data_IF_175934692193
#
_entry.id   IF_175934692193
#
_cell.length_a   1.000
_cell.length_b   1.000
_cell.length_c   1.000
_cell.angle_alpha   90.00
_cell.angle_beta   90.00
_cell.angle_gamma   90.00
#
_symmetry.space_group_name_H-M   'P 1'
#
loop_
_entity.id
_entity.type
_entity.pdbx_description
1 polymer ?
#
# COMPACT_ATOMS: atom_id res chain seq x y z
N UNK A 1 0.00 -5.44 11.76
CA UNK A 1 -0.35 -5.86 10.84
C UNK A 1 0.04 -4.85 9.77
N UNK A 2 0.79 -5.17 8.59
CA UNK A 2 0.93 -4.27 7.45
C UNK A 2 0.37 -4.51 6.20
N UNK A 3 -0.55 -3.93 5.61
CA UNK A 3 -1.30 -4.54 3.94
C UNK A 3 -1.13 -3.41 3.28
N UNK A 4 -0.07 -3.62 1.92
CA UNK A 4 0.66 -2.91 0.99
C UNK A 4 -0.50 -3.52 -0.05
N UNK A 5 -1.37 -2.39 -0.40
CA UNK A 5 -2.70 -2.86 -1.67
C UNK A 5 -2.26 -1.61 -2.52
N UNK A 6 -1.83 -2.07 -3.92
CA UNK A 6 -1.77 -1.10 -5.34
C UNK A 6 -2.38 -1.71 -5.94
N UNK A 7 -2.94 -0.86 -7.21
CA UNK A 7 -3.67 -0.49 -8.64
C UNK A 7 -3.80 0.73 -8.83
N UNK A 8 -3.94 0.85 -10.22
CA UNK A 8 -4.48 1.49 -10.72
C UNK A 8 -4.98 3.11 -9.79
N UNK A 9 -4.96 4.24 -10.65
CA UNK A 9 -5.61 5.25 -10.09
C UNK A 9 -7.19 5.18 -10.16
N UNK A 10 -8.45 5.59 -9.62
CA UNK A 10 -9.81 4.89 -9.65
C UNK A 10 -9.93 3.97 -9.38
N UNK A 11 -9.08 3.03 -8.76
CA UNK A 11 -9.48 1.53 -8.74
C UNK A 11 -10.84 1.17 -7.99
N UNK A 12 -10.53 1.84 -6.59
CA UNK A 12 -10.99 2.40 -5.61
C UNK A 12 -10.66 1.36 -4.24
N UNK A 13 -9.20 2.01 -4.26
CA UNK A 13 -8.33 1.85 -3.14
C UNK A 13 -8.68 2.02 -1.73
N UNK A 14 -9.16 3.70 -1.89
CA UNK A 14 -9.57 4.34 -0.73
C UNK A 14 -10.54 3.86 -0.18
N UNK A 15 -11.62 3.21 -1.40
CA UNK A 15 -13.11 2.74 -0.43
C UNK A 15 -12.73 1.39 -0.22
N UNK A 16 -11.43 0.10 -0.44
CA UNK A 16 -11.08 -0.83 0.06
C UNK A 16 -10.47 -0.73 1.47
N UNK A 17 -10.09 0.24 1.08
CA UNK A 17 -9.17 0.45 3.14
C UNK A 17 -9.72 1.51 4.40
N UNK A 18 -11.22 1.57 3.59
CA UNK A 18 -11.94 2.49 4.97
C UNK A 18 -13.06 1.59 4.73
N UNK A 19 -13.85 0.79 4.05
CA UNK A 19 -14.98 -0.18 4.31
C UNK A 19 -14.72 -1.10 5.70
N UNK A 20 -15.70 -0.74 6.54
CA UNK A 20 -15.66 -1.44 7.59
C UNK A 20 -14.55 -1.33 8.46
N UNK A 21 -13.47 0.17 8.34
CA UNK A 21 -12.77 0.55 9.24
C UNK A 21 -13.90 1.18 10.13
N UNK A 22 -13.27 0.71 11.91
CA UNK A 22 -14.19 1.12 12.63
C UNK A 22 -13.81 3.15 12.75
N UNK A 23 -14.92 3.32 12.95
CA UNK A 23 -14.94 5.11 13.05
C UNK A 23 -14.30 5.36 14.52
N UNK A 24 -13.89 6.73 14.45
CA UNK A 24 -12.80 7.06 15.90
C UNK A 24 -11.82 6.74 16.36
N UNK A 25 -11.21 5.41 15.74
CA UNK A 25 -9.91 4.56 16.11
C UNK A 25 -9.47 4.57 14.67
N UNK A 26 -9.78 5.10 13.63
CA UNK A 26 -9.06 4.93 12.09
C UNK A 26 -8.31 6.42 11.52
N UNK A 27 -7.46 6.42 11.45
CA UNK A 27 -6.59 7.77 11.09
C UNK A 27 -6.44 7.54 9.48
N UNK A 28 -6.31 8.73 8.82
CA UNK A 28 -6.29 8.81 7.37
C UNK A 28 -4.82 9.56 7.12
N UNK A 29 -4.07 9.00 6.88
CA UNK A 29 -2.67 9.86 6.08
C UNK A 29 -2.79 10.24 4.46
N UNK A 30 -3.45 11.35 4.36
CA UNK A 30 -3.51 11.96 3.14
C UNK A 30 -3.00 12.64 2.56
N UNK A 31 -2.02 11.90 1.37
CA UNK A 31 -1.06 12.27 0.74
C UNK A 31 -1.78 13.04 -0.37
N UNK A 32 -2.06 12.31 -1.35
CA UNK A 32 -2.59 12.94 -3.02
C UNK A 32 -4.14 13.46 -2.93
N UNK A 33 -5.06 13.96 -1.60
CA UNK A 33 -6.05 14.93 -1.93
C UNK A 33 -7.35 13.67 -2.40
N UNK A 34 -7.24 12.75 -2.32
CA UNK A 34 -8.03 11.45 -2.77
C UNK A 34 -9.06 11.40 -2.43
N UNK A 35 -9.52 11.91 -0.91
CA UNK A 35 -10.83 11.68 -0.32
C UNK A 35 -11.71 12.36 -0.60
N UNK A 36 -11.72 13.13 -1.90
CA UNK A 36 -12.88 14.39 -2.44
C UNK A 36 -14.35 13.18 -2.96
N UNK A 37 -15.43 13.33 -1.72
CA UNK A 37 -16.44 12.88 -1.82
C UNK A 37 -16.54 11.62 -1.75
N UNK A 38 -15.09 11.30 -0.39
CA UNK A 38 -15.47 9.98 0.60
C UNK A 38 -16.18 10.80 1.80
N UNK A 39 -16.70 9.97 2.42
CA UNK A 39 -17.29 10.01 3.82
C UNK A 39 -16.12 9.47 4.76
N UNK A 40 -15.75 10.48 5.42
CA UNK A 40 -14.56 11.02 6.00
C UNK A 40 -15.20 10.52 7.42
N UNK A 41 -16.35 11.22 7.86
CA UNK A 41 -16.84 11.44 9.45
C UNK A 41 -16.75 10.48 10.25
N UNK A 42 -15.82 10.83 11.69
CA UNK A 42 -15.49 9.70 12.28
C UNK A 42 -13.97 9.17 12.02
N UNK A 43 -13.56 9.84 10.94
CA UNK A 43 -12.54 9.42 10.58
C UNK A 43 -11.22 10.70 11.32
N UNK A 44 -9.74 10.17 11.47
CA UNK A 44 -8.99 11.48 11.98
C UNK A 44 -8.33 11.59 10.59
N UNK A 45 -8.23 12.61 9.68
CA UNK A 45 -7.42 13.16 8.44
C UNK A 45 -6.41 13.75 9.13
N UNK A 46 -5.08 13.31 8.48
CA UNK A 46 -3.54 14.00 8.56
C UNK A 46 -3.38 14.49 7.25
N UNK A 47 -3.91 15.86 6.98
CA UNK A 47 -3.40 16.57 5.31
C UNK A 47 -2.15 17.02 5.48
N UNK A 48 -1.48 17.78 6.96
CA UNK A 48 0.33 18.12 7.17
C UNK A 48 0.88 16.70 6.99
N UNK A 49 1.07 16.24 5.73
CA UNK A 49 2.10 15.25 4.98
C UNK A 49 3.83 15.16 5.61
N UNK A 50 3.91 16.78 5.74
CA UNK A 50 5.47 16.87 6.63
C UNK A 50 6.35 15.83 7.55
N UNK A 51 7.26 15.44 7.03
CA UNK A 51 8.26 14.94 7.21
C UNK A 51 8.36 15.23 9.26
N UNK A 52 7.87 15.98 9.57
CA UNK A 52 8.06 16.75 11.22
C UNK A 52 6.72 16.26 11.44
N UNK A 53 6.02 17.06 11.49
CA UNK A 53 4.56 16.78 11.57
C UNK A 53 4.04 15.18 11.51
N UNK A 54 4.53 14.48 10.70
CA UNK A 54 4.75 12.89 11.18
C UNK A 54 5.22 12.28 12.15
N UNK A 55 6.28 12.80 12.14
CA UNK A 55 7.58 12.49 13.31
C UNK A 55 6.50 12.43 14.86
N UNK A 56 5.89 13.68 14.82
CA UNK A 56 5.69 14.44 16.05
C UNK A 56 4.28 13.92 16.73
N UNK A 57 3.44 14.15 15.47
CA UNK A 57 2.14 13.89 15.91
C UNK A 57 1.00 12.15 15.66
N UNK A 58 1.71 12.14 14.53
CA UNK A 58 1.55 10.50 14.27
C UNK A 58 2.09 9.12 14.23
N UNK A 59 3.27 9.94 14.93
CA UNK A 59 4.43 8.94 15.59
C UNK A 59 4.16 8.95 17.15
N UNK A 60 3.53 9.78 17.65
CA UNK A 60 3.66 10.19 19.06
C UNK A 60 2.78 8.83 19.82
N UNK A 61 3.05 8.80 21.09
CA UNK A 61 2.52 7.55 22.24
C UNK A 61 0.71 7.68 21.57
N UNK A 62 0.71 8.82 22.07
CA UNK A 62 -1.05 9.10 22.22
C UNK A 62 -1.74 9.08 21.11
N UNK A 63 -1.10 9.41 19.86
CA UNK A 63 -2.16 8.69 18.58
C UNK A 63 -1.91 7.69 18.34
N UNK A 64 -0.72 7.09 18.36
CA UNK A 64 -0.28 5.87 18.48
C UNK A 64 -1.26 4.78 19.18
N UNK A 65 -2.07 4.92 20.23
CA UNK A 65 -2.87 4.09 21.12
C UNK A 65 -4.41 4.18 21.28
N UNK A 66 -4.44 6.05 20.32
CA UNK A 66 -5.86 6.16 20.23
C UNK A 66 -6.24 5.58 18.62
N UNK A 67 -5.34 5.58 17.85
CA UNK A 67 -5.88 4.85 16.32
C UNK A 67 -5.23 3.43 16.01
N UNK A 68 -5.73 2.66 16.21
CA UNK A 68 -5.80 0.81 16.02
C UNK A 68 -5.67 0.61 14.48
N UNK A 69 -6.01 1.67 13.95
CA UNK A 69 -6.39 1.34 12.18
C UNK A 69 -5.63 2.53 11.48
N UNK A 70 -4.76 2.24 10.83
CA UNK A 70 -4.17 3.61 9.90
C UNK A 70 -4.00 3.35 8.43
N UNK A 71 -4.22 4.44 7.83
CA UNK A 71 -4.20 4.16 6.23
C UNK A 71 -3.65 4.97 5.48
N UNK A 72 -2.30 4.83 5.08
CA UNK A 72 -1.74 5.56 3.98
C UNK A 72 -2.34 5.91 3.04
N UNK A 73 -2.75 7.22 2.81
CA UNK A 73 -3.42 7.20 1.32
C UNK A 73 -2.90 8.05 0.19
N UNK A 74 -1.72 8.44 -0.50
CA UNK A 74 -1.03 7.20 -0.83
C UNK A 74 0.52 6.90 -0.43
N UNK A 75 1.15 6.04 -0.64
CA UNK A 75 2.49 6.30 -0.15
C UNK A 75 3.58 6.52 -1.10
N UNK A 76 2.61 6.39 -2.72
CA UNK A 76 3.46 7.00 -3.75
C UNK A 76 3.58 8.44 -3.51
N UNK A 77 2.31 9.00 -3.33
CA UNK A 77 2.19 10.75 -3.37
C UNK A 77 2.99 11.09 -2.03
N UNK A 78 3.00 10.28 -0.67
CA UNK A 78 3.72 10.27 0.14
C UNK A 78 5.00 10.67 0.29
N UNK A 79 5.41 9.90 -0.20
CA UNK A 79 6.99 9.10 -1.29
C UNK A 79 7.82 10.74 -1.99
N UNK A 80 6.74 11.05 -3.06
CA UNK A 80 7.10 11.92 -3.77
C UNK A 80 7.18 13.74 -3.39
N UNK A 81 6.00 14.08 -1.95
CA UNK A 81 5.97 14.73 -0.59
C UNK A 81 6.99 15.15 -0.15
N UNK A 82 7.71 14.20 0.02
CA UNK A 82 8.99 13.76 1.49
C UNK A 82 9.98 14.33 0.24
N UNK A 83 10.59 13.62 -0.88
CA UNK A 83 11.45 13.89 -1.81
C UNK A 83 11.22 15.68 -2.50
N UNK A 84 10.13 15.71 -2.73
CA UNK A 84 9.87 17.66 -3.08
C UNK A 84 10.24 18.35 -1.76
N UNK A 85 10.12 18.01 -0.58
CA UNK A 85 10.49 18.71 0.75
C UNK A 85 12.36 18.80 1.17
N UNK A 86 12.68 17.71 0.97
CA UNK A 86 14.43 17.45 0.77
C UNK A 86 14.58 18.21 -0.25
N UNK A 87 14.29 17.95 -1.37
CA UNK A 87 14.99 18.78 -2.81
C UNK A 87 15.00 20.58 -2.34
N UNK A 88 13.81 21.25 -1.73
CA UNK A 88 13.40 22.28 -2.15
C UNK A 88 12.98 22.73 -3.32
N UNK A 89 12.23 22.47 -3.86
CA UNK A 89 12.19 21.96 -5.71
C UNK A 89 12.87 22.07 -6.54
N UNK A 90 14.99 21.78 -6.46
CA UNK A 90 15.55 21.56 -6.91
C UNK A 90 15.32 20.19 -7.47
N UNK A 91 16.19 20.24 -8.95
CA UNK A 91 16.33 19.06 -8.98
C UNK A 91 16.96 17.15 -7.56
N UNK A 92 16.60 16.56 -7.38
CA UNK A 92 16.59 15.80 -6.78
C UNK A 92 18.07 15.12 -6.75
N UNK A 93 18.70 14.67 -5.72
CA UNK A 93 20.19 14.40 -6.05
C UNK A 93 19.88 12.79 -5.11
N UNK A 94 20.62 11.73 -5.72
CA UNK A 94 20.47 10.72 -5.17
C UNK A 94 20.82 10.28 -3.39
N UNK A 95 21.21 11.31 -2.97
CA UNK A 95 21.35 11.25 -1.13
C UNK A 95 19.90 11.53 -1.06
N UNK A 96 19.11 12.15 -1.70
CA UNK A 96 17.77 13.05 -1.33
C UNK A 96 16.82 11.86 -1.51
N UNK A 97 17.02 11.03 -2.45
CA UNK A 97 16.09 9.92 -2.92
C UNK A 97 16.12 9.08 -1.60
N UNK A 98 17.65 8.75 -1.20
CA UNK A 98 18.16 7.79 -0.07
C UNK A 98 17.02 8.13 1.21
N UNK A 99 17.14 8.99 1.44
CA UNK A 99 16.83 10.34 2.65
C UNK A 99 15.20 9.85 2.59
N UNK A 100 14.75 10.42 1.59
CA UNK A 100 13.20 10.13 1.49
C UNK A 100 12.28 8.51 1.30
N UNK A 101 13.75 7.73 1.05
CA UNK A 101 12.72 5.94 1.44
C UNK A 101 13.26 6.04 2.67
N UNK A 102 14.21 6.02 3.12
CA UNK A 102 14.43 6.12 4.70
C UNK A 102 13.59 6.37 5.78
N UNK A 103 12.73 7.94 5.19
CA UNK A 103 11.84 8.79 5.99
C UNK A 103 10.56 8.06 5.63
N UNK A 104 10.17 7.01 4.68
CA UNK A 104 8.76 6.75 4.38
C UNK A 104 9.19 5.21 5.10
N UNK A 105 10.03 4.24 5.15
CA UNK A 105 10.32 3.42 5.88
C UNK A 105 10.34 3.84 7.13
N UNK A 106 10.86 4.73 7.97
CA UNK A 106 10.89 4.82 9.49
C UNK A 106 9.39 5.36 9.67
N UNK A 107 8.09 5.77 9.21
CA UNK A 107 7.21 5.77 8.93
C UNK A 107 6.80 4.77 9.26
N UNK A 108 6.68 3.62 8.24
CA UNK A 108 5.88 3.12 8.11
C UNK A 108 6.40 1.90 9.53
N UNK A 109 7.41 1.51 9.75
CA UNK A 109 8.26 1.26 11.08
C UNK A 109 7.33 1.18 12.13
N UNK A 110 7.38 2.78 12.43
CA UNK A 110 6.74 3.71 13.51
C UNK A 110 5.19 3.18 13.51
N UNK A 111 4.70 3.21 12.85
CA UNK A 111 3.41 2.88 12.89
C UNK A 111 2.92 1.51 12.87
N UNK A 112 3.76 0.55 12.59
CA UNK A 112 4.04 -0.96 12.96
C UNK A 112 3.47 -1.31 14.68
N UNK A 113 2.61 -1.95 15.27
CA UNK A 113 2.28 -1.71 16.80
C UNK A 113 1.50 -3.11 16.99
N UNK A 114 0.99 -3.96 18.40
CA UNK A 114 0.97 -4.77 18.47
C UNK A 114 -1.12 -4.39 18.33
N UNK A 115 -2.20 -5.57 17.97
CA UNK A 115 -3.39 -5.31 17.79
C UNK A 115 -3.24 -3.70 16.20
N UNK A 116 -2.69 -3.48 15.73
CA UNK A 116 -2.67 -2.27 14.60
C UNK A 116 -3.00 -2.70 13.65
N UNK A 117 -3.67 -2.11 12.43
CA UNK A 117 -3.65 -2.86 10.79
C UNK A 117 -2.65 -1.29 10.40
N UNK A 118 -2.28 -1.63 9.98
CA UNK A 118 -1.32 -0.31 8.63
C UNK A 118 -2.08 -0.95 7.28
N UNK A 119 -3.04 -0.01 6.60
CA UNK A 119 -3.53 0.31 5.17
C UNK A 119 -2.11 0.76 4.55
N UNK A 120 -1.11 0.75 3.76
CA UNK A 120 -0.56 1.36 2.59
C UNK A 120 -1.19 1.06 1.18
N UNK A 121 -1.61 2.63 0.91
CA UNK A 121 -2.00 2.50 -0.86
C UNK A 121 -1.19 3.03 -1.45
N UNK A 122 -0.59 2.00 -2.96
CA UNK A 122 0.06 2.50 -3.40
C UNK A 122 -0.74 2.65 -5.09
N UNK A 123 0.19 3.82 -5.89
CA UNK A 123 -0.02 3.89 -7.49
C UNK A 123 0.26 2.57 -8.22
N UNK A 124 0.01 2.01 -9.17
CA UNK A 124 0.59 0.91 -9.85
C UNK A 124 1.54 0.81 -11.13
N UNK A 125 2.58 0.62 -11.29
CA UNK A 125 3.57 1.11 -12.58
C UNK A 125 3.63 -0.32 -13.07
N UNK A 126 4.17 -0.73 -14.33
CA UNK A 126 4.52 -0.91 -15.16
C UNK A 126 5.75 -1.05 -15.52
N UNK A 127 6.41 -2.28 -15.27
CA UNK A 127 7.87 -2.78 -15.73
C UNK A 127 8.03 -3.29 -17.06
N UNK A 128 8.51 -3.25 -18.14
CA UNK A 128 9.20 -3.65 -18.77
C UNK A 128 9.98 -4.88 -18.40
N UNK A 129 10.15 -5.99 -19.19
CA UNK A 129 11.09 -7.11 -19.15
C UNK A 129 12.44 -6.42 -19.53
N UNK A 130 13.34 -6.72 -18.86
CA UNK A 130 14.68 -6.57 -18.97
C UNK A 130 15.58 -7.40 -19.98
N UNK A 131 16.05 -7.00 -20.85
CA UNK A 131 16.93 -8.02 -21.70
C UNK A 131 17.61 -9.22 -20.52
N UNK A 132 18.39 -8.35 -19.80
CA UNK A 132 18.98 -9.58 -18.44
C UNK A 132 18.09 -10.66 -18.52
N UNK A 133 16.99 -10.61 -18.27
CA UNK A 133 15.96 -11.94 -17.82
C UNK A 133 15.73 -13.01 -18.83
N UNK A 134 16.69 -12.47 -19.88
CA UNK A 134 16.04 -13.95 -21.19
C UNK A 134 17.16 -14.42 -21.20
N UNK A 135 17.09 -15.65 -20.25
CA UNK A 135 17.95 -16.99 -20.95
C UNK A 135 18.11 -17.44 -22.00
N UNK A 136 19.19 -17.59 -23.18
CA UNK A 136 19.40 -17.62 -24.38
C UNK A 136 19.00 -19.71 -24.68
N UNK A 137 18.22 -20.32 -23.90
CA UNK A 137 17.44 -21.47 -23.47
C UNK A 137 15.82 -21.44 -23.22
N UNK A 138 15.34 -20.76 -22.62
CA UNK A 138 13.92 -20.63 -22.22
C UNK A 138 12.55 -19.64 -23.34
N UNK A 139 12.56 -20.62 -24.17
CA UNK A 139 11.13 -20.36 -24.70
C UNK A 139 10.13 -19.25 -23.56
N UNK A 140 10.29 -19.02 -22.51
CA UNK A 140 9.53 -18.11 -21.59
C UNK A 140 9.52 -16.60 -22.03
N UNK A 141 8.34 -16.49 -22.54
CA UNK A 141 7.64 -15.13 -22.75
C UNK A 141 8.10 -14.46 -22.50
N UNK A 142 8.54 -13.11 -22.44
CA UNK A 142 9.11 -12.16 -21.26
C UNK A 142 7.71 -11.27 -20.93
N UNK A 143 7.55 -11.11 -20.19
CA UNK A 143 6.43 -10.69 -19.43
C UNK A 143 6.69 -9.77 -18.74
N UNK A 144 5.90 -8.18 -18.61
CA UNK A 144 5.81 -7.09 -18.28
C UNK A 144 5.33 -7.09 -17.05
N UNK A 145 6.59 -7.29 -15.88
CA UNK A 145 5.35 -7.26 -14.48
C UNK A 145 4.90 -5.86 -13.98
N UNK A 146 3.87 -5.94 -13.25
CA UNK A 146 3.16 -4.85 -12.43
C UNK A 146 3.51 -4.59 -10.90
N UNK A 147 3.79 -3.60 -10.73
CA UNK A 147 4.34 -3.16 -9.01
C UNK A 147 4.32 -1.91 -8.27
N UNK A 148 4.46 -1.82 -7.36
CA UNK A 148 4.35 -0.44 -6.51
C UNK A 148 4.76 0.73 -7.67
N UNK A 149 4.15 1.73 -7.49
CA UNK A 149 4.93 2.64 -8.11
C UNK A 149 5.38 3.58 -7.06
N UNK A 150 6.63 3.52 -6.84
CA UNK A 150 7.76 3.70 -6.11
C UNK A 150 9.46 3.75 -6.90
N UNK A 151 9.94 4.28 -6.14
CA UNK A 151 11.62 4.08 -6.35
C UNK A 151 11.52 2.58 -5.62
N UNK A 152 12.65 1.88 -5.95
CA UNK A 152 13.20 0.85 -5.67
C UNK A 152 13.57 0.28 -4.92
N UNK A 153 14.22 1.16 -3.79
CA UNK A 153 14.88 1.15 -2.92
C UNK A 153 13.28 1.27 -1.50
N UNK A 154 12.23 2.15 -1.90
CA UNK A 154 11.16 2.36 -0.78
C UNK A 154 10.29 1.43 -1.58
N UNK A 155 9.93 0.99 -2.76
CA UNK A 155 9.10 -0.41 -3.12
C UNK A 155 9.91 -1.19 -2.15
N UNK A 156 10.99 -2.07 -2.30
CA UNK A 156 11.85 -3.48 -1.29
C UNK A 156 11.48 -3.14 -0.17
N UNK A 157 11.70 -1.99 0.62
CA UNK A 157 11.11 -2.17 2.28
C UNK A 157 9.79 -2.24 2.23
N UNK A 158 8.50 -1.76 1.88
CA UNK A 158 7.43 -1.93 1.51
C UNK A 158 7.58 -3.33 1.51
N UNK A 159 7.84 -4.16 0.59
CA UNK A 159 7.69 -5.57 -0.22
C UNK A 159 7.94 -6.20 1.66
N UNK A 160 8.92 -5.73 1.45
CA UNK A 160 9.76 -6.72 2.92
C UNK A 160 9.13 -6.17 4.15
N UNK A 161 8.21 -5.53 4.60
CA UNK A 161 7.84 -4.59 5.72
C UNK A 161 6.29 -5.18 5.60
N UNK A 162 5.86 -5.60 4.76
CA UNK A 162 4.39 -5.70 4.58
C UNK A 162 3.92 -7.55 4.86
N UNK A 163 2.60 -7.51 6.09
CA UNK A 163 2.89 -8.59 5.97
C UNK A 163 1.46 -9.57 5.24
N UNK A 164 1.03 -8.26 3.84
CA UNK A 164 0.17 -8.84 2.82
C UNK A 164 0.16 -7.80 1.59
N UNK A 165 0.42 -8.18 0.58
CA UNK A 165 0.86 -7.17 -0.95
C UNK A 165 -0.17 -7.74 -1.73
N UNK A 166 -1.19 -7.26 -2.21
CA UNK A 166 -2.54 -7.27 -3.33
C UNK A 166 -2.50 -6.27 -4.14
N UNK A 167 -2.94 -6.80 -5.31
CA UNK A 167 -3.25 -5.45 -6.42
C UNK A 167 -4.50 -5.39 -6.31
N UNK A 168 -5.22 -4.43 -6.53
CA UNK A 168 -6.72 -4.25 -6.86
C UNK A 168 -6.28 -3.59 -8.05
N UNK A 169 -8.04 -4.72 -8.58
CA UNK A 169 -7.95 -4.17 -10.33
C UNK A 169 -9.26 -4.42 -10.51
N UNK A 170 -9.86 -3.86 -11.79
CA UNK A 170 -11.69 -4.40 -12.08
C UNK A 170 -10.93 -5.44 -13.55
N UNK A 171 -11.64 -6.68 -13.12
CA UNK A 171 -12.13 -7.54 -13.64
C UNK A 171 -13.59 -7.58 -14.56
N UNK A 172 -13.58 -7.60 -15.78
CA UNK A 172 -14.82 -8.38 -16.66
C UNK A 172 -15.40 -9.54 -16.43
N UNK A 173 -16.12 -9.48 -15.77
CA UNK A 173 -16.79 -10.76 -15.51
C UNK A 173 -18.23 -11.48 -16.35
N UNK A 174 -18.02 -11.93 -17.26
CA UNK A 174 -19.58 -12.20 -18.09
C UNK A 174 -20.27 -10.58 -18.21
N UNK A 175 -19.49 -9.84 -18.85
CA UNK A 175 -20.28 -8.52 -19.32
C UNK A 175 -19.92 -7.66 -18.36
N UNK A 176 -19.47 -8.07 -16.72
CA UNK A 176 -19.69 -7.07 -15.44
C UNK A 176 -18.67 -6.82 -15.11
N UNK A 177 -18.33 -5.54 -14.86
CA UNK A 177 -17.40 -5.04 -13.96
C UNK A 177 -17.22 -5.66 -12.51
N UNK A 178 -16.51 -5.87 -12.21
CA UNK A 178 -16.05 -6.62 -10.72
C UNK A 178 -14.80 -5.74 -10.16
N UNK A 179 -14.53 -5.24 -8.93
CA UNK A 179 -13.39 -5.04 -8.05
C UNK A 179 -12.79 -6.89 -7.52
N UNK A 180 -11.64 -7.34 -7.67
CA UNK A 180 -10.81 -8.40 -7.10
C UNK A 180 -9.61 -7.39 -7.09
N UNK A 181 -8.82 -8.35 -5.44
CA UNK A 181 -7.39 -7.98 -5.01
C UNK A 181 -7.08 -9.94 -5.31
N UNK A 182 -5.79 -9.48 -6.10
CA UNK A 182 -5.15 -10.21 -6.35
C UNK A 182 -3.98 -10.72 -5.53
N UNK A 183 -3.55 -11.93 -5.00
CA UNK A 183 -2.84 -12.22 -3.59
C UNK A 183 -1.83 -13.44 -4.01
N UNK A 184 -1.94 -13.46 -4.92
CA UNK A 184 -0.89 -14.92 -5.03
C UNK A 184 0.35 -14.24 -6.02
N UNK A 185 1.76 -14.05 -5.60
CA UNK A 185 2.58 -14.05 -6.77
C UNK A 185 2.63 -15.04 -7.83
N UNK A 186 2.99 -13.73 -9.12
CA UNK A 186 3.12 -14.58 -10.24
C UNK A 186 4.93 -14.32 -10.83
N UNK A 187 4.95 -14.15 -12.16
CA UNK A 187 5.84 -13.27 -12.71
C UNK A 187 5.88 -11.92 -13.05
N UNK A 188 4.33 -12.01 -13.42
CA UNK A 188 3.91 -10.78 -13.77
C UNK A 188 3.25 -10.02 -12.67
N UNK A 189 3.03 -10.22 -11.38
CA UNK A 189 2.32 -9.30 -10.22
C UNK A 189 3.22 -9.69 -9.10
N UNK A 190 3.26 -8.73 -8.29
CA UNK A 190 4.15 -8.73 -6.99
C UNK A 190 2.76 -8.67 -5.86
N UNK A 191 2.49 -10.50 -5.22
CA UNK A 191 1.67 -10.50 -4.61
C UNK A 191 2.27 -11.25 -3.33
N UNK A 192 0.77 -11.57 -2.66
CA UNK A 192 1.92 -12.32 -1.33
C UNK A 192 1.17 -12.32 -0.20
N UNK A 193 1.15 -13.29 0.59
CA UNK A 193 0.81 -12.97 2.02
C UNK A 193 0.97 -14.34 3.05
N UNK A 194 1.71 -13.49 4.22
CA UNK A 194 2.46 -13.92 5.13
C UNK A 194 1.21 -14.97 6.03
N UNK A 195 0.72 -15.76 5.91
CA UNK A 195 -0.75 -16.96 6.30
C UNK A 195 -0.79 -18.17 6.72
N UNK A 196 -0.80 -18.53 7.85
CA UNK A 196 -0.75 -19.96 7.59
C UNK A 196 -1.98 -20.58 7.38
N UNK A 197 -3.37 -19.99 7.18
CA UNK A 197 -4.23 -20.11 6.76
C UNK A 197 -4.54 -20.36 4.85
N UNK A 198 -3.85 -19.06 4.67
CA UNK A 198 -4.19 -18.83 3.04
C UNK A 198 -3.28 -19.28 2.60
N UNK A 199 -2.87 -20.81 1.80
CA UNK A 199 -1.85 -21.24 0.45
C UNK A 199 -1.88 -20.72 -0.93
N UNK A 200 -2.29 -19.09 -1.06
CA UNK A 200 -2.36 -19.15 -2.57
C UNK A 200 -3.71 -19.42 -2.91
N UNK A 201 -4.59 -19.84 -2.48
CA UNK A 201 -5.49 -20.21 -3.37
C UNK A 201 -7.14 -20.02 -2.07
N UNK A 202 -8.12 -19.07 -2.75
CA UNK A 202 -8.49 -18.48 -4.56
C UNK A 202 -7.12 -17.77 -4.70
N UNK A 203 -6.42 -17.27 -5.96
CA UNK A 203 -5.82 -16.40 -5.83
C UNK A 203 -6.30 -15.24 -6.14
N UNK A 204 -7.32 -14.64 -5.79
CA UNK A 204 -7.68 -13.27 -5.92
C UNK A 204 -9.15 -13.58 -4.97
N UNK A 205 -9.32 -12.04 -3.80
CA UNK A 205 -10.44 -11.69 -3.38
C UNK A 205 -11.92 -11.43 -4.17
N UNK A 206 -12.53 -11.62 -4.30
CA UNK A 206 -13.58 -10.97 -5.08
C UNK A 206 -14.60 -9.79 -4.14
N UNK A 207 -14.94 -8.73 -4.79
CA UNK A 207 -15.35 -8.03 -4.20
C UNK A 207 -14.59 -7.69 -2.57
N UNK A 208 -13.33 -6.75 -2.52
CA UNK A 208 -12.81 -7.21 -1.61
C UNK A 208 -13.05 -6.02 -0.14
N UNK A 209 -12.52 -6.02 0.82
CA UNK A 209 -12.69 -4.82 1.66
C UNK A 209 -11.27 -5.37 3.22
N UNK A 210 -10.65 -5.21 3.62
CA UNK A 210 -9.81 -5.12 4.28
C UNK A 210 -10.53 -6.43 5.61
N UNK A 211 -11.55 -6.62 6.56
CA UNK A 211 -12.29 -7.27 7.08
C UNK A 211 -12.40 -8.95 6.12
N UNK A 212 -12.47 -9.06 4.99
CA UNK A 212 -12.80 -9.93 4.34
C UNK A 212 -11.58 -10.48 3.94
N UNK A 213 -10.42 -9.39 4.02
CA UNK A 213 -9.17 -10.17 4.04
C UNK A 213 -8.18 -10.94 4.80
N UNK A 214 -8.63 -9.85 6.14
CA UNK A 214 -8.35 -10.91 7.05
C UNK A 214 -9.38 -11.95 7.46
N UNK A 215 -10.25 -12.59 7.11
CA UNK A 215 -11.17 -13.83 7.58
C UNK A 215 -10.69 -14.62 6.80
N UNK A 216 -10.30 -14.76 5.22
CA UNK A 216 -9.39 -14.95 4.62
C UNK A 216 -7.60 -15.80 4.68
N UNK A 217 -7.23 -14.73 5.49
CA UNK A 217 -5.89 -14.63 5.72
C UNK A 217 -6.16 -15.42 7.63
N UNK A 218 -7.12 -15.34 8.00
CA UNK A 218 -7.40 -16.12 9.35
C UNK A 218 -6.92 -14.79 10.43
N UNK A 219 -6.64 -13.58 10.18
CA UNK A 219 -6.39 -12.99 11.25
C UNK A 219 -7.23 -12.15 11.36
N UNK A 220 -8.86 -12.73 11.69
CA UNK A 220 -9.64 -12.07 12.56
C UNK A 220 -9.69 -12.55 13.70
N UNK A 221 -9.22 -11.95 14.86
CA UNK A 221 -9.76 -11.77 16.11
C UNK A 221 -10.83 -12.57 16.70
N UNK A 222 -10.95 -13.68 16.93
CA UNK A 222 -11.48 -14.50 17.68
C UNK A 222 -12.37 -13.94 19.18
#
# INVERSE_FOLDING_TARGET
>A
MIYTIYGKPKVGKTTFSLKGAPRGETAIINADDGLIGTDTSGFTVINDVSVSNLNREVLSPAFLKSHTHVVVDTATALHEHMLHAMSGGKTPTLSMWGAANQALATLIRGLKGEGRKVVILCQEKLVAPTEDWVSEDDDEEVIASVTLDLPQGAARSLITMSDCIGRLYIANVNGKYRRRLWLTPTPGVVAGARSAKYKGRPPFLPNPSVERLDSLLGWTKS
#
